data_IF_426768395149
#
_entry.id   IF_426768395149
#
_cell.length_a   1.000
_cell.length_b   1.000
_cell.length_c   1.000
_cell.angle_alpha   90.00
_cell.angle_beta   90.00
_cell.angle_gamma   90.00
#
_symmetry.space_group_name_H-M   'P 1'
#
loop_
_entity.id
_entity.type
_entity.pdbx_description
1 polymer ?
#
# COMPACT_ATOMS: atom_id res chain seq x y z
N UNK A 1 -40.97 40.82 -2.87
CA UNK A 1 -40.52 39.27 -3.13
C UNK A 1 -39.34 38.45 -3.66
N UNK A 2 -38.93 39.45 -4.32
CA UNK A 2 -38.05 38.41 -4.82
C UNK A 2 -36.83 38.02 -4.02
N UNK A 3 -36.13 38.63 -3.35
CA UNK A 3 -35.47 38.45 -2.40
C UNK A 3 -35.59 37.58 -1.28
N UNK A 4 -37.00 37.09 -1.03
CA UNK A 4 -37.55 36.05 -0.40
C UNK A 4 -37.15 34.65 -1.17
N UNK A 5 -37.96 34.88 -2.10
CA UNK A 5 -37.79 33.29 -2.86
C UNK A 5 -36.35 32.92 -3.28
N UNK A 6 -35.16 33.93 -3.66
CA UNK A 6 -33.47 33.78 -3.74
C UNK A 6 -33.12 33.00 -2.26
N UNK A 7 -33.46 33.32 -1.44
CA UNK A 7 -33.31 33.02 0.12
C UNK A 7 -34.01 31.56 0.02
N UNK A 8 -35.29 31.15 0.11
CA UNK A 8 -35.67 30.24 -0.14
C UNK A 8 -35.31 28.87 -1.19
N UNK A 9 -34.71 29.50 -1.99
CA UNK A 9 -34.25 28.57 -3.05
C UNK A 9 -32.87 28.29 -2.54
N UNK A 10 -31.92 29.00 -2.02
CA UNK A 10 -30.05 29.13 -1.13
C UNK A 10 -30.35 27.91 -0.42
N UNK A 11 -31.37 28.18 0.42
CA UNK A 11 -31.56 27.00 1.50
C UNK A 11 -32.23 25.83 0.91
N UNK A 12 -32.98 25.83 0.22
CA UNK A 12 -33.09 24.27 -0.31
C UNK A 12 -32.20 23.93 -1.35
N UNK A 13 -31.28 24.56 -1.97
CA UNK A 13 -30.37 23.91 -2.54
C UNK A 13 -29.08 23.17 -1.58
N UNK A 14 -28.89 24.28 -0.11
CA UNK A 14 -28.36 23.75 0.96
C UNK A 14 -28.51 22.40 1.78
N UNK A 15 -29.73 22.39 1.80
CA UNK A 15 -30.33 21.07 2.21
C UNK A 15 -30.11 20.18 1.64
N UNK A 16 -30.20 20.45 0.04
CA UNK A 16 -29.89 19.09 -0.87
C UNK A 16 -28.73 18.91 -1.10
N UNK A 17 -27.66 19.55 -1.00
CA UNK A 17 -26.50 19.44 -1.10
C UNK A 17 -26.06 18.35 0.30
N UNK A 18 -26.53 18.49 2.01
CA UNK A 18 -26.26 18.04 2.69
C UNK A 18 -26.76 17.14 2.64
N UNK A 19 -28.13 16.50 1.81
CA UNK A 19 -28.67 14.86 1.77
C UNK A 19 -27.81 14.24 0.74
N UNK A 20 -27.51 14.80 -0.34
CA UNK A 20 -26.98 14.38 -1.28
C UNK A 20 -25.12 14.01 -0.85
N UNK A 21 -24.75 15.05 0.36
CA UNK A 21 -23.45 14.63 0.89
C UNK A 21 -23.49 13.78 2.11
N UNK A 22 -24.63 13.26 2.66
CA UNK A 22 -25.19 12.25 3.69
C UNK A 22 -25.43 11.17 2.94
N UNK A 23 -25.93 10.79 1.85
CA UNK A 23 -25.90 9.76 0.70
C UNK A 23 -24.70 9.54 0.36
N UNK A 24 -23.38 10.15 0.02
CA UNK A 24 -22.57 9.77 -0.67
C UNK A 24 -21.50 9.33 0.63
N UNK A 25 -21.13 10.22 1.98
CA UNK A 25 -20.21 9.87 2.53
C UNK A 25 -20.11 8.44 3.15
N UNK A 26 -20.90 7.72 3.85
CA UNK A 26 -20.95 6.54 3.78
C UNK A 26 -20.50 5.88 2.68
N UNK A 27 -20.24 6.09 1.99
CA UNK A 27 -19.39 5.16 0.65
C UNK A 27 -18.01 5.96 0.23
N UNK A 28 -17.54 7.39 0.88
CA UNK A 28 -16.30 7.69 1.10
C UNK A 28 -15.43 7.26 2.24
N UNK A 29 -14.11 5.92 2.01
CA UNK A 29 -14.01 5.72 2.56
C UNK A 29 -13.46 6.30 3.35
N UNK A 30 -12.83 5.83 4.92
CA UNK A 30 -12.32 6.60 5.82
C UNK A 30 -11.33 6.39 5.58
N UNK A 31 -10.38 7.18 5.77
CA UNK A 31 -8.80 7.24 5.55
C UNK A 31 -8.15 6.71 6.41
N UNK A 32 -8.35 5.47 6.82
CA UNK A 32 -7.09 5.21 7.88
C UNK A 32 -5.91 5.07 7.25
N UNK A 33 -4.77 5.24 8.40
CA UNK A 33 -3.32 5.02 8.22
C UNK A 33 -2.70 3.79 7.32
N UNK A 34 -3.77 3.02 8.05
CA UNK A 34 -2.97 1.12 8.15
C UNK A 34 -4.30 0.27 7.86
N UNK A 35 -4.37 0.16 6.23
CA UNK A 35 -5.27 -0.85 5.53
C UNK A 35 -4.39 -2.65 5.46
N UNK A 36 -5.06 -3.40 6.15
CA UNK A 36 -4.66 -4.66 5.69
C UNK A 36 -5.78 -5.26 4.79
N UNK A 37 -5.14 -6.16 3.95
CA UNK A 37 -6.59 -6.92 2.69
C UNK A 37 -5.75 -8.21 2.49
N UNK A 38 -7.17 -9.15 3.36
CA UNK A 38 -7.10 -10.50 3.48
C UNK A 38 -7.66 -11.29 2.22
N UNK A 39 -7.60 -12.65 1.83
CA UNK A 39 -8.70 -13.71 1.36
C UNK A 39 -7.91 -14.21 -0.08
N UNK A 40 -8.51 -15.51 -0.21
CA UNK A 40 -8.21 -16.70 -0.99
C UNK A 40 -7.16 -15.87 -2.74
N UNK A 41 -6.80 -17.01 -3.35
CA UNK A 41 -5.89 -16.78 -4.11
C UNK A 41 -6.93 -15.91 -5.29
N UNK A 42 -6.83 -15.60 -6.30
CA UNK A 42 -8.23 -14.77 -7.50
C UNK A 42 -8.85 -14.12 -6.80
N UNK A 43 -8.89 -13.53 -5.28
CA UNK A 43 -9.80 -12.84 -4.71
C UNK A 43 -10.12 -10.91 -4.87
N UNK A 44 -8.67 -10.68 -5.69
CA UNK A 44 -8.79 -9.26 -6.18
C UNK A 44 -8.06 -8.25 -4.93
N UNK A 45 -7.21 -8.90 -4.17
CA UNK A 45 -7.03 -8.31 -2.59
C UNK A 45 -5.22 -7.01 -3.53
N UNK A 46 -4.99 -7.60 -4.54
CA UNK A 46 -4.08 -6.83 -4.83
C UNK A 46 -4.10 -5.74 -5.74
N UNK A 47 -5.33 -6.09 -6.55
CA UNK A 47 -5.91 -4.88 -7.40
C UNK A 47 -6.39 -3.59 -6.44
N UNK A 48 -7.27 -4.68 -5.42
CA UNK A 48 -7.99 -3.31 -4.62
C UNK A 48 -6.91 -2.59 -3.80
N UNK A 49 -5.81 -2.92 -3.29
CA UNK A 49 -4.56 -2.39 -2.60
C UNK A 49 -3.73 -1.53 -3.49
N UNK A 50 -3.62 -2.12 -5.14
CA UNK A 50 -2.75 -1.11 -5.96
C UNK A 50 -3.52 0.03 -6.00
N UNK A 51 -5.07 0.14 -6.14
CA UNK A 51 -5.98 1.30 -6.91
C UNK A 51 -5.94 2.04 -5.43
N UNK A 52 -5.93 1.28 -4.43
CA UNK A 52 -6.49 2.75 -3.16
C UNK A 52 -5.24 3.22 -2.97
N UNK A 53 -3.37 2.24 -3.16
CA UNK A 53 -2.72 3.05 -2.64
C UNK A 53 -2.09 4.20 -3.88
N UNK A 54 -2.96 4.14 -5.44
CA UNK A 54 -3.19 5.08 -6.07
C UNK A 54 -3.98 6.37 -5.96
N UNK A 55 -4.94 6.03 -5.05
CA UNK A 55 -6.21 7.11 -5.06
C UNK A 55 -5.45 8.02 -3.50
N UNK A 56 -4.38 7.19 -2.60
CA UNK A 56 -3.96 7.76 -1.56
C UNK A 56 -2.57 8.65 -2.06
N UNK A 57 -2.03 7.81 -2.63
CA UNK A 57 -0.80 8.61 -3.06
C UNK A 57 -1.39 9.82 -3.93
N UNK A 58 -1.99 10.23 -4.83
CA UNK A 58 -2.67 11.89 -5.52
C UNK A 58 -2.65 12.59 -4.24
N UNK A 59 -4.05 12.12 -3.24
CA UNK A 59 -3.82 12.65 -2.39
C UNK A 59 -3.00 13.34 -1.09
N UNK A 60 -1.58 13.09 -1.06
CA UNK A 60 -0.38 13.19 -0.19
C UNK A 60 0.16 13.89 -1.16
N UNK A 61 0.27 13.76 -2.29
CA UNK A 61 1.17 14.35 -3.55
C UNK A 61 0.29 15.94 -3.72
N UNK A 62 -0.98 15.94 -3.30
CA UNK A 62 -1.81 17.41 -3.56
C UNK A 62 -1.03 17.82 -2.31
N UNK A 63 -1.67 17.44 -1.40
CA UNK A 63 -0.61 17.86 0.26
C UNK A 63 0.36 18.70 -0.46
N UNK A 64 1.30 17.99 -0.54
CA UNK A 64 2.62 18.22 -0.85
C UNK A 64 2.87 19.37 -2.05
N UNK A 65 1.98 19.38 -2.89
CA UNK A 65 2.26 20.63 -4.02
C UNK A 65 1.57 22.25 -3.36
N UNK A 66 0.53 22.00 -2.77
CA UNK A 66 0.22 22.97 -2.30
C UNK A 66 1.33 23.77 -0.99
N UNK A 67 2.05 22.68 -0.28
CA UNK A 67 2.62 22.81 0.63
C UNK A 67 4.00 23.60 0.02
N UNK A 68 4.57 23.28 -1.15
CA UNK A 68 5.68 23.74 -1.73
C UNK A 68 5.53 24.70 -2.20
N UNK A 69 3.95 25.05 -3.05
CA UNK A 69 3.59 26.45 -3.49
C UNK A 69 3.74 27.52 -2.26
N UNK A 70 2.88 27.60 -1.26
CA UNK A 70 3.27 28.10 0.17
C UNK A 70 4.75 28.44 0.11
N UNK A 71 5.17 27.62 0.56
CA UNK A 71 6.93 27.78 0.35
C UNK A 71 7.55 28.82 -0.32
N UNK A 72 7.33 28.29 -1.69
CA UNK A 72 7.66 29.09 -2.99
C UNK A 72 7.40 30.55 -2.46
N UNK A 73 6.03 30.81 -2.41
CA UNK A 73 5.25 32.36 -2.43
C UNK A 73 6.40 33.18 -1.23
N UNK A 74 6.34 32.41 0.01
CA UNK A 74 7.12 33.25 0.84
C UNK A 74 7.98 33.08 0.95
N UNK A 75 9.01 32.61 0.34
CA UNK A 75 10.56 32.54 -0.36
C UNK A 75 10.98 33.75 -0.94
N UNK A 76 9.81 33.94 -2.16
CA UNK A 76 9.70 34.85 -2.98
C UNK A 76 9.44 36.46 -2.27
N UNK A 77 8.61 36.17 -1.24
CA UNK A 77 8.37 37.68 -0.06
C UNK A 77 9.45 38.30 0.48
N UNK A 78 10.63 36.71 1.38
CA UNK A 78 11.42 36.68 2.00
C UNK A 78 12.61 37.48 1.50
N UNK A 79 12.72 37.03 0.23
CA UNK A 79 13.75 37.39 -1.00
C UNK A 79 13.53 39.16 -1.66
N UNK A 80 12.24 39.57 -1.66
CA UNK A 80 12.16 40.73 -2.27
C UNK A 80 12.30 41.69 -0.64
N UNK A 81 11.93 41.40 0.45
CA UNK A 81 11.77 42.27 1.60
C UNK A 81 13.70 42.14 1.66
N UNK A 82 14.44 41.47 1.59
CA UNK A 82 15.60 41.28 1.42
C UNK A 82 16.45 42.35 0.50
N UNK A 83 15.83 42.39 -0.83
CA UNK A 83 16.68 43.18 -2.07
C UNK A 83 16.25 44.48 -1.39
N UNK A 84 14.85 45.00 -0.80
CA UNK A 84 14.70 46.33 -0.39
C UNK A 84 15.37 46.99 1.08
N UNK A 85 15.99 46.14 1.88
CA UNK A 85 17.09 46.35 2.84
C UNK A 85 18.46 46.63 2.06
N UNK A 86 19.24 45.79 1.20
CA UNK A 86 20.19 45.92 0.96
C UNK A 86 20.33 47.56 0.06
N UNK A 87 19.32 47.28 -0.80
CA UNK A 87 19.52 48.64 -1.82
C UNK A 87 18.80 50.01 -0.39
N UNK A 88 18.43 50.08 0.15
CA UNK A 88 18.82 50.71 1.31
C UNK A 88 19.86 51.55 2.04
N UNK A 89 20.45 50.17 2.65
CA UNK A 89 21.84 50.03 2.94
C UNK A 89 23.52 50.31 2.81
N UNK A 90 22.93 50.25 1.01
CA UNK A 90 23.43 50.92 -0.27
C UNK A 90 23.18 52.25 -0.19
N UNK A 91 22.56 53.07 0.10
CA UNK A 91 22.16 53.82 0.35
C UNK A 91 22.41 54.75 1.23
N UNK A 92 23.41 53.91 2.77
CA UNK A 92 23.95 54.53 3.90
C UNK A 92 22.69 54.87 4.23
N UNK A 93 20.95 54.17 4.47
CA UNK A 93 20.00 54.55 5.38
C UNK A 93 19.85 53.72 6.43
N UNK A 94 20.55 52.39 6.29
CA UNK A 94 20.67 51.56 7.58
C UNK A 94 22.29 50.58 7.37
N UNK A 95 21.82 49.60 8.70
CA UNK A 95 22.71 48.99 9.04
C UNK A 95 22.82 47.43 8.08
N UNK A 96 23.88 47.17 7.76
CA UNK A 96 24.24 45.74 6.72
C UNK A 96 22.74 44.90 7.07
N UNK A 97 22.14 44.59 6.37
CA UNK A 97 21.15 43.07 6.91
C UNK A 97 21.71 41.89 7.03
N UNK A 98 21.59 40.92 8.30
CA UNK A 98 21.69 39.97 7.95
C UNK A 98 21.44 38.96 7.15
N UNK A 99 22.13 37.91 6.54
CA UNK A 99 21.52 36.82 5.33
C UNK A 99 20.59 35.91 5.98
N UNK A 100 19.50 35.99 4.91
CA UNK A 100 18.20 34.90 4.60
C UNK A 100 18.16 33.68 4.43
N UNK A 101 18.02 32.97 5.66
CA UNK A 101 17.47 31.19 5.84
C UNK A 101 16.26 30.87 5.07
N UNK A 102 16.26 30.57 3.51
CA UNK A 102 15.20 30.36 2.81
C UNK A 102 14.74 28.70 3.04
N UNK A 103 13.46 28.40 2.92
CA UNK A 103 12.89 27.71 3.51
C UNK A 103 13.00 26.81 2.89
N UNK A 104 13.17 25.29 3.10
CA UNK A 104 13.87 23.94 2.47
C UNK A 104 12.57 23.37 1.81
N UNK A 105 12.10 23.21 0.47
CA UNK A 105 10.80 22.82 -0.43
C UNK A 105 11.23 20.93 0.66
N UNK A 106 10.68 20.38 0.95
CA UNK A 106 9.85 18.87 1.62
C UNK A 106 10.33 17.70 -0.28
N UNK A 107 10.82 16.87 -0.16
CA UNK A 107 10.56 15.87 -1.01
C UNK A 107 9.05 15.26 -1.44
N UNK A 108 9.08 15.10 -2.77
CA UNK A 108 7.57 14.50 -3.10
C UNK A 108 7.22 13.25 -2.37
N UNK A 109 6.22 12.67 -2.05
CA UNK A 109 5.26 11.68 -1.55
C UNK A 109 5.48 10.38 -3.37
N UNK A 110 6.18 9.43 -2.61
CA UNK A 110 5.99 8.32 -4.05
C UNK A 110 5.17 6.92 -3.11
N UNK A 111 4.44 6.04 -4.23
CA UNK A 111 4.63 4.50 -3.65
C UNK A 111 5.90 3.92 -3.49
N UNK A 112 6.09 3.24 -2.20
CA UNK A 112 6.92 2.02 -2.05
C UNK A 112 5.99 0.94 -2.30
N UNK A 113 7.25 -0.33 -2.68
CA UNK A 113 6.43 -1.29 -3.51
C UNK A 113 7.35 -2.61 -3.15
N UNK A 114 7.30 -3.82 -2.56
CA UNK A 114 7.54 -4.76 -3.42
C UNK A 114 7.37 -5.86 -4.36
N UNK A 115 6.19 -4.89 -4.95
CA UNK A 115 5.40 -5.26 -6.68
C UNK A 115 5.67 -4.22 -7.55
N UNK A 116 6.32 -4.02 -8.73
CA UNK A 116 5.80 -2.86 -9.79
C UNK A 116 4.72 -2.16 -10.06
N UNK A 117 4.90 -1.06 -9.48
CA UNK A 117 3.22 -0.29 -9.83
C UNK A 117 3.70 1.21 -10.69
N UNK A 118 3.26 0.58 -11.58
CA UNK A 118 2.74 2.08 -13.04
C UNK A 118 1.32 3.18 -12.79
N UNK A 119 1.83 4.36 -11.75
CA UNK A 119 1.02 5.36 -11.84
C UNK A 119 0.81 6.94 -12.21
N UNK A 120 -0.36 7.27 -11.93
CA UNK A 120 -0.25 8.72 -12.52
C UNK A 120 -0.25 9.19 -11.38
N UNK A 121 0.90 10.26 -11.63
CA UNK A 121 1.20 11.60 -10.28
C UNK A 121 0.15 12.50 -10.21
N UNK A 122 0.50 13.61 -9.31
CA UNK A 122 -0.79 14.54 -9.54
C UNK A 122 -0.20 15.55 -10.34
N UNK A 123 1.28 15.53 -11.44
CA UNK A 123 0.86 16.14 -11.97
C UNK A 123 0.65 16.22 -13.22
N UNK A 124 -0.12 16.81 -14.15
CA UNK A 124 -0.68 16.33 -15.14
C UNK A 124 -0.06 15.60 -16.18
N UNK A 125 -0.29 14.71 -16.90
CA UNK A 125 0.51 13.77 -17.90
C UNK A 125 1.62 13.37 -17.50
N UNK A 126 1.87 13.59 -16.64
CA UNK A 126 3.12 12.79 -15.75
C UNK A 126 2.84 11.13 -14.83
N UNK A 127 3.51 10.33 -15.54
CA UNK A 127 3.38 8.91 -14.93
C UNK A 127 4.69 8.56 -14.68
N UNK A 128 4.86 7.60 -13.31
CA UNK A 128 6.03 7.13 -13.07
C UNK A 128 5.84 5.69 -12.55
N UNK A 129 6.88 5.08 -12.01
CA UNK A 129 7.17 3.62 -11.37
C UNK A 129 6.72 3.68 -9.82
N UNK A 130 6.51 2.91 -9.17
CA UNK A 130 6.73 2.77 -7.43
C UNK A 130 8.35 2.81 -7.25
N UNK A 131 8.80 3.32 -6.40
CA UNK A 131 9.96 2.77 -5.76
C UNK A 131 9.95 1.64 -5.36
N UNK A 132 11.32 0.93 -5.22
CA UNK A 132 11.47 -0.59 -4.33
C UNK A 132 11.33 -0.03 -2.98
N UNK A 133 10.54 -1.05 -2.25
CA UNK A 133 10.56 -1.55 -0.91
C UNK A 133 12.00 -2.38 -0.49
N UNK A 134 12.87 -1.74 -0.24
CA UNK A 134 13.73 -2.46 0.58
C UNK A 134 14.15 -3.44 2.12
N UNK A 135 14.50 -3.87 2.52
CA UNK A 135 14.47 -4.44 3.65
C UNK A 135 15.14 -2.97 4.64
N UNK A 136 16.32 -2.57 4.43
CA UNK A 136 16.88 -1.57 5.08
C UNK A 136 15.26 -0.58 5.64
N UNK A 137 14.70 -0.38 4.45
CA UNK A 137 13.27 0.66 4.94
C UNK A 137 12.24 0.26 6.10
N UNK A 138 12.32 -1.12 6.29
CA UNK A 138 11.86 -2.08 6.90
C UNK A 138 11.98 -2.14 8.17
N UNK A 139 13.29 -2.46 8.23
CA UNK A 139 14.46 -2.20 9.77
C UNK A 139 14.68 -0.98 9.96
N UNK A 140 14.16 0.10 9.53
CA UNK A 140 15.01 1.33 9.89
C UNK A 140 15.67 2.39 9.51
N UNK A 141 16.70 1.30 8.66
CA UNK A 141 18.21 1.68 8.48
C UNK A 141 18.09 2.69 7.28
N UNK A 142 17.00 2.75 6.43
CA UNK A 142 16.45 3.71 5.12
C UNK A 142 15.30 4.66 5.64
N UNK A 143 15.47 5.97 5.46
CA UNK A 143 14.50 6.60 5.71
C UNK A 143 13.65 6.42 4.43
N UNK A 144 12.56 6.83 4.56
CA UNK A 144 11.23 6.99 3.82
C UNK A 144 10.46 8.08 3.78
N UNK A 145 10.21 8.34 2.25
CA UNK A 145 10.03 10.26 2.49
C UNK A 145 8.59 10.10 2.86
N UNK A 146 8.91 11.49 3.69
CA UNK A 146 7.48 11.78 4.43
C UNK A 146 6.40 11.94 3.36
N UNK A 147 5.14 11.16 4.09
CA UNK A 147 3.74 11.11 3.18
C UNK A 147 3.54 9.86 2.02
N UNK A 148 4.92 9.59 2.09
CA UNK A 148 4.60 8.00 1.11
C UNK A 148 3.68 7.02 1.39
N UNK A 149 3.17 6.59 0.29
CA UNK A 149 2.61 5.27 0.57
C UNK A 149 3.67 4.06 0.60
N UNK A 150 3.43 3.25 1.43
CA UNK A 150 3.79 1.80 1.81
C UNK A 150 2.88 0.67 0.94
N UNK A 151 2.96 0.14 -0.37
CA UNK A 151 1.85 -1.15 -0.74
C UNK A 151 2.91 -2.44 -0.51
N UNK A 152 2.89 -3.80 0.00
CA UNK A 152 3.33 -4.69 0.45
C UNK A 152 2.16 -5.78 0.15
N UNK A 153 2.72 -6.55 -0.98
CA UNK A 153 2.01 -7.56 -1.77
C UNK A 153 2.64 -9.07 -0.79
N UNK A 154 1.31 -9.62 -0.60
CA UNK A 154 1.79 -11.06 0.42
C UNK A 154 3.02 -11.05 1.59
N UNK A 155 2.28 -10.20 2.29
CA UNK A 155 3.39 -9.60 3.22
C UNK A 155 3.89 -10.98 4.24
N UNK A 156 3.40 -12.10 4.27
CA UNK A 156 3.87 -13.26 4.73
C UNK A 156 5.17 -13.99 4.23
N UNK A 157 5.45 -13.39 2.70
CA UNK A 157 6.20 -13.64 1.84
C UNK A 157 7.42 -12.29 2.36
N UNK A 158 6.89 -11.36 2.45
CA UNK A 158 8.46 -10.79 3.30
C UNK A 158 8.71 -10.47 4.84
N UNK A 159 7.72 -11.04 5.91
CA UNK A 159 7.90 -11.59 7.31
C UNK A 159 7.28 -12.76 7.41
N UNK A 160 8.05 -13.67 7.70
CA UNK A 160 7.40 -15.20 8.15
C UNK A 160 7.03 -14.93 9.68
N UNK A 161 6.84 -16.35 10.36
CA UNK A 161 6.91 -16.23 11.77
C UNK A 161 7.96 -17.13 12.29
N UNK A 162 9.13 -17.36 11.23
CA UNK A 162 10.68 -18.14 11.89
C UNK A 162 11.20 -16.44 11.79
N UNK A 163 11.08 -15.50 10.65
CA UNK A 163 12.17 -14.05 10.55
C UNK A 163 11.88 -13.79 12.08
N UNK A 164 10.63 -13.28 12.54
CA UNK A 164 9.93 -12.95 13.97
C UNK A 164 11.28 -13.12 15.44
N UNK A 165 11.63 -14.32 15.33
CA UNK A 165 12.89 -14.20 16.17
C UNK A 165 13.73 -14.21 15.82
N UNK A 166 14.20 -13.34 14.67
CA UNK A 166 15.19 -12.55 14.95
C UNK A 166 15.14 -11.39 15.55
N UNK A 167 15.63 -11.06 16.81
CA UNK A 167 15.82 -9.47 17.42
C UNK A 167 15.76 -8.33 16.93
N UNK A 168 16.77 -8.19 15.50
CA UNK A 168 16.59 -7.21 14.73
C UNK A 168 15.44 -6.86 14.28
N UNK A 169 14.59 -7.58 13.57
CA UNK A 169 13.93 -7.82 12.61
C UNK A 169 12.66 -7.76 13.44
N UNK A 170 12.43 -8.34 14.77
CA UNK A 170 11.58 -8.21 15.69
C UNK A 170 11.04 -6.64 16.07
N UNK A 171 12.16 -6.16 16.61
CA UNK A 171 12.30 -4.96 17.55
C UNK A 171 11.97 -3.58 16.46
N UNK A 172 12.87 -3.99 14.89
CA UNK A 172 12.56 -2.78 14.38
C UNK A 172 11.29 -2.93 13.37
N UNK A 173 10.56 -3.72 12.97
CA UNK A 173 9.53 -3.68 12.16
C UNK A 173 8.04 -4.01 12.96
N UNK A 174 8.66 -3.92 14.53
CA UNK A 174 7.57 -3.91 15.18
C UNK A 174 7.23 -2.43 15.58
N UNK A 175 8.54 -1.25 15.75
CA UNK A 175 8.59 0.05 16.55
C UNK A 175 8.40 0.61 14.64
N UNK A 176 8.64 0.60 13.52
CA UNK A 176 8.31 1.27 12.11
C UNK A 176 7.00 1.32 12.13
N UNK A 177 5.93 -0.18 12.25
CA UNK A 177 4.29 -0.42 12.34
C UNK A 177 3.91 0.62 13.21
N UNK A 178 4.17 -0.05 14.76
CA UNK A 178 3.63 1.21 16.27
C UNK A 178 3.90 2.83 15.60
N UNK A 179 5.20 3.30 15.03
CA UNK A 179 5.24 4.77 14.86
C UNK A 179 5.55 5.44 13.43
N UNK A 180 4.38 4.12 12.58
CA UNK A 180 4.00 4.44 10.92
C UNK A 180 4.06 5.38 11.03
N UNK A 181 2.66 6.19 11.60
CA UNK A 181 1.83 7.91 11.40
C UNK A 181 2.67 8.98 12.16
N UNK A 182 3.80 7.93 12.84
CA UNK A 182 4.40 9.67 13.71
C UNK A 182 5.98 10.00 12.70
N UNK A 183 6.75 8.70 12.09
CA UNK A 183 7.87 8.76 11.28
C UNK A 183 7.51 9.03 9.60
N UNK A 184 6.42 8.53 9.04
CA UNK A 184 6.19 8.68 7.51
C UNK A 184 4.67 9.69 7.44
N UNK A 185 3.11 9.69 8.42
CA UNK A 185 2.82 10.06 8.30
C UNK A 185 1.79 9.98 6.86
N UNK A 186 1.88 8.65 6.34
CA UNK A 186 1.78 8.21 5.08
C UNK A 186 0.43 7.24 5.25
N UNK A 187 0.66 6.16 4.26
CA UNK A 187 -0.35 5.06 4.54
C UNK A 187 0.57 4.18 4.37
N UNK A 188 0.08 2.44 4.92
CA UNK A 188 0.29 1.53 4.81
C UNK A 188 -0.50 0.32 4.45
N UNK A 189 -0.44 -0.39 3.34
CA UNK A 189 -1.13 -0.89 2.87
C UNK A 189 -0.47 -2.54 2.71
N UNK A 190 -0.97 -3.67 3.46
CA UNK A 190 -0.71 -5.09 3.46
C UNK A 190 -1.76 -6.33 2.67
N UNK A 191 -1.27 -6.61 2.08
CA UNK A 191 -2.12 -7.64 1.53
C UNK A 191 -1.58 -9.17 1.91
N UNK A 192 -2.56 -10.36 2.50
CA UNK A 192 -1.93 -11.09 2.08
C UNK A 192 -3.00 -12.44 1.99
N UNK A 193 -2.95 -13.60 2.19
CA UNK A 193 -3.86 -14.97 1.57
C UNK A 193 -4.73 -15.21 3.09
N UNK A 194 -3.89 -14.95 4.20
CA UNK A 194 -4.64 -15.26 5.61
C UNK A 194 -4.29 -14.32 6.63
N UNK A 195 -5.34 -14.05 7.27
CA UNK A 195 -4.99 -12.70 8.31
C UNK A 195 -4.31 -13.85 9.13
N UNK A 196 -4.63 -15.43 9.65
CA UNK A 196 -3.73 -16.10 10.51
C UNK A 196 -2.19 -16.08 10.24
N UNK A 197 -1.92 -16.19 9.22
CA UNK A 197 -0.28 -16.67 8.57
C UNK A 197 0.42 -15.08 8.85
N UNK A 198 0.10 -14.38 9.43
CA UNK A 198 0.94 -12.98 9.34
C UNK A 198 1.23 -12.93 10.60
N UNK A 199 2.18 -12.59 11.38
CA UNK A 199 2.75 -12.34 12.42
C UNK A 199 1.64 -11.24 13.40
N UNK A 200 1.42 -11.88 14.62
CA UNK A 200 -0.19 -11.64 15.55
C UNK A 200 0.83 -10.17 15.56
N UNK A 201 1.83 -9.52 15.99
CA UNK A 201 1.86 -8.31 16.19
C UNK A 201 1.68 -7.23 15.30
N UNK A 202 2.08 -8.02 14.49
CA UNK A 202 1.99 -7.19 12.71
C UNK A 202 0.18 -6.97 12.16
N UNK A 203 -0.48 -7.83 12.32
CA UNK A 203 -1.52 -7.68 12.52
C UNK A 203 -2.63 -6.74 13.35
N UNK A 204 -2.49 -7.06 14.65
CA UNK A 204 -2.93 -5.92 15.60
C UNK A 204 -2.58 -4.91 15.74
N UNK A 205 -1.74 -4.05 14.84
CA UNK A 205 -2.21 -2.85 14.68
C UNK A 205 -2.41 -2.40 13.38
N UNK A 206 -2.82 -3.55 12.70
CA UNK A 206 -3.76 -2.58 11.41
C UNK A 206 -5.18 -2.40 11.87
N UNK A 207 -5.35 -1.14 11.39
CA UNK A 207 -6.65 -0.47 11.90
C UNK A 207 -8.19 -0.91 11.25
N UNK A 208 -7.69 -1.37 9.84
CA UNK A 208 -8.93 -1.89 9.14
C UNK A 208 -8.47 -3.03 8.16
N UNK A 209 -9.15 -4.10 8.81
CA UNK A 209 -8.81 -5.50 8.03
C UNK A 209 -9.77 -5.45 7.10
N UNK A 210 -9.70 -5.74 5.67
CA UNK A 210 -10.75 -6.20 5.07
C UNK A 210 -10.61 -7.60 3.87
N UNK A 211 -11.69 -8.83 4.50
CA UNK A 211 -11.60 -9.68 3.64
C UNK A 211 -12.23 -9.50 2.51
N UNK A 212 -11.89 -9.66 1.75
CA UNK A 212 -11.72 -9.97 0.10
C UNK A 212 -12.67 -11.27 -0.37
N UNK A 213 -13.34 -11.19 -0.99
CA UNK A 213 -14.23 -12.62 -1.30
C UNK A 213 -14.75 -12.59 -3.02
N UNK A 214 -15.17 -13.67 -3.51
CA UNK A 214 -16.01 -13.62 -5.11
C UNK A 214 -15.60 -12.85 -5.79
N UNK A 215 -14.78 -12.56 -6.61
CA UNK A 215 -14.15 -11.77 -7.06
C UNK A 215 -14.33 -12.54 -8.54
N UNK A 216 -15.21 -11.29 -9.09
CA UNK A 216 -15.75 -11.90 -10.88
C UNK A 216 -15.81 -10.22 -11.66
N UNK A 217 -14.69 -11.05 -12.87
CA UNK A 217 -14.82 -10.00 -13.54
C UNK A 217 -15.42 -10.30 -15.19
N UNK A 218 -15.80 -9.32 -15.88
CA UNK A 218 -16.68 -9.61 -16.83
C UNK A 218 -16.05 -8.60 -18.16
N UNK A 219 -15.42 -9.02 -18.73
CA UNK A 219 -14.95 -7.61 -20.29
C UNK A 219 -14.33 -6.84 -19.50
N UNK A 220 -14.27 -5.42 -19.25
CA UNK A 220 -13.60 -4.10 -18.09
C UNK A 220 -14.32 -4.23 -17.01
N UNK A 221 -15.17 -4.58 -16.40
CA UNK A 221 -16.31 -4.45 -14.82
C UNK A 221 -15.55 -5.55 -14.49
N UNK A 222 -14.79 -5.38 -12.86
CA UNK A 222 -15.01 -6.28 -12.13
C UNK A 222 -15.99 -6.33 -10.98
N UNK A 223 -16.28 -6.83 -9.91
CA UNK A 223 -17.05 -6.91 -8.76
C UNK A 223 -15.94 -7.81 -7.77
N UNK A 224 -16.36 -7.24 -6.61
CA UNK A 224 -15.66 -8.07 -5.49
C UNK A 224 -16.61 -7.92 -4.43
N UNK A 225 -16.64 -8.80 -3.60
CA UNK A 225 -17.27 -9.08 -2.26
C UNK A 225 -16.04 -8.55 -0.94
N UNK A 226 -16.70 -7.41 -0.20
CA UNK A 226 -15.77 -6.71 0.50
C UNK A 226 -16.39 -6.96 2.40
N UNK A 227 -15.83 -7.81 3.20
CA UNK A 227 -16.39 -7.26 4.44
C UNK A 227 -15.42 -6.81 5.45
N UNK A 228 -15.77 -5.92 5.92
CA UNK A 228 -14.77 -4.96 6.94
C UNK A 228 -15.00 -5.66 8.33
N UNK A 229 -13.71 -6.09 8.31
CA UNK A 229 -13.02 -6.88 9.52
C UNK A 229 -12.69 -6.14 10.68
N UNK A 230 -13.57 -5.59 11.65
CA UNK A 230 -12.88 -4.95 12.95
C UNK A 230 -12.46 -5.75 13.71
N UNK A 231 -10.87 -5.59 13.97
CA UNK A 231 -10.17 -6.35 14.68
C UNK A 231 -10.25 -6.44 15.95
N UNK A 232 -11.58 -7.13 16.92
CA UNK A 232 -11.05 -7.25 18.32
C UNK A 232 -9.82 -8.04 18.60
N UNK A 233 -9.51 -8.11 19.78
CA UNK A 233 -8.28 -8.62 20.23
C UNK A 233 -8.68 -10.50 20.60
N UNK A 234 -9.83 -10.62 20.58
CA UNK A 234 -10.01 -12.05 20.51
C UNK A 234 -11.48 -12.92 20.05
N UNK A 235 -11.73 -12.09 18.69
CA UNK A 235 -13.29 -13.06 18.24
C UNK A 235 -12.95 -13.62 16.74
N UNK A 236 -12.40 -14.65 16.42
CA UNK A 236 -12.52 -15.34 15.17
C UNK A 236 -14.02 -16.09 14.87
N UNK A 237 -15.08 -15.68 15.74
CA UNK A 237 -15.77 -16.51 15.21
C UNK A 237 -17.01 -14.80 15.14
N UNK A 238 -16.37 -14.48 13.76
CA UNK A 238 -17.51 -13.51 12.91
C UNK A 238 -18.94 -14.22 12.95
N UNK A 239 -20.05 -13.38 13.88
CA UNK A 239 -21.38 -14.33 13.13
C UNK A 239 -21.91 -14.42 11.59
N UNK A 240 -22.44 -15.14 11.16
CA UNK A 240 -23.08 -14.56 9.78
C UNK A 240 -23.71 -13.32 9.24
N UNK A 241 -24.46 -12.98 10.61
CA UNK A 241 -25.12 -11.46 10.48
C UNK A 241 -24.22 -10.74 10.02
N UNK A 242 -22.85 -10.83 11.08
CA UNK A 242 -22.18 -9.68 11.05
C UNK A 242 -21.57 -9.34 9.35
N UNK A 243 -20.71 -10.37 9.24
CA UNK A 243 -20.48 -10.92 7.60
C UNK A 243 -21.16 -10.30 6.74
N UNK A 244 -22.65 -10.69 6.87
CA UNK A 244 -23.53 -10.05 6.09
C UNK A 244 -24.08 -8.11 5.88
N UNK A 245 -23.99 -7.92 7.26
CA UNK A 245 -24.20 -6.20 6.93
C UNK A 245 -23.33 -5.72 6.95
N UNK A 246 -21.85 -6.08 6.79
CA UNK A 246 -20.76 -5.46 6.47
C UNK A 246 -19.84 -5.86 5.58
N UNK A 247 -20.38 -6.78 4.57
CA UNK A 247 -20.08 -7.09 3.37
C UNK A 247 -21.34 -6.00 2.25
N UNK A 248 -20.06 -5.45 1.70
CA UNK A 248 -20.01 -4.44 0.26
C UNK A 248 -19.90 -4.83 -0.86
N UNK A 249 -20.87 -4.66 -1.68
CA UNK A 249 -20.07 -5.27 -3.27
C UNK A 249 -19.17 -4.01 -3.67
N UNK A 250 -18.01 -4.30 -3.76
CA UNK A 250 -17.15 -3.20 -4.51
C UNK A 250 -17.04 -3.13 -6.11
N UNK A 251 -17.10 -2.53 -6.75
CA UNK A 251 -17.38 -2.47 -8.33
C UNK A 251 -16.40 -1.88 -8.71
N UNK A 252 -15.90 -1.85 -9.89
CA UNK A 252 -15.02 -0.95 -10.44
C UNK A 252 -14.36 -1.22 -11.60
N UNK A 253 -13.80 0.10 -12.49
CA UNK A 253 -13.49 -0.70 -14.14
C UNK A 253 -12.20 -1.08 -14.37
N UNK A 254 -12.28 -2.36 -14.48
CA UNK A 254 -10.72 -3.01 -15.13
C UNK A 254 -10.39 -2.39 -16.67
N UNK A 255 -10.26 -1.09 -16.81
CA UNK A 255 -10.28 -0.46 -18.25
C UNK A 255 -8.81 -0.57 -18.58
N UNK A 256 -8.05 -1.81 -18.36
CA UNK A 256 -6.47 -2.16 -18.61
C UNK A 256 -6.07 -3.35 -18.60
N UNK A 257 -6.67 -4.37 -19.22
CA UNK A 257 -6.04 -5.56 -20.11
C UNK A 257 -5.94 -5.91 -21.75
N UNK A 258 -6.94 -5.26 -22.52
CA UNK A 258 -7.27 -5.63 -23.69
C UNK A 258 -6.80 -4.09 -24.70
N UNK A 259 -6.73 -2.95 -23.96
CA UNK A 259 -6.83 -1.44 -24.37
C UNK A 259 -5.54 -0.80 -24.04
N UNK A 260 -5.02 -0.51 -22.87
CA UNK A 260 -3.83 0.12 -22.18
C UNK A 260 -2.86 -0.63 -22.42
N UNK A 261 -1.60 0.14 -22.86
CA UNK A 261 -0.43 -0.45 -22.74
C UNK A 261 0.18 0.45 -21.51
N UNK A 262 -0.30 0.49 -20.63
CA UNK A 262 0.45 0.63 -19.36
C UNK A 262 -0.91 -0.12 -18.51
N UNK A 263 -0.22 -1.06 -18.03
CA UNK A 263 -0.78 -2.03 -16.91
C UNK A 263 -0.23 -0.58 -15.86
N UNK A 264 -1.52 -0.99 -14.84
CA UNK A 264 -0.89 -0.13 -13.30
C UNK A 264 -0.21 -1.40 -12.41
N UNK A 265 -0.45 -2.09 -12.68
CA UNK A 265 0.51 -3.58 -12.32
C UNK A 265 0.28 -4.67 -12.74
N UNK A 266 1.34 -5.82 -12.69
CA UNK A 266 1.02 -7.19 -13.63
C UNK A 266 0.65 -8.36 -12.65
N UNK A 267 -0.63 -8.86 -12.42
CA UNK A 267 -1.02 -9.65 -11.78
C UNK A 267 -0.26 -11.03 -11.55
N UNK A 268 1.05 -11.17 -12.44
CA UNK A 268 1.77 -12.39 -12.63
C UNK A 268 3.17 -11.94 -12.60
N UNK A 269 3.77 -10.71 -11.85
CA UNK A 269 4.79 -9.99 -11.89
C UNK A 269 6.42 -10.64 -11.49
N UNK A 270 5.42 -12.15 -10.52
CA UNK A 270 6.46 -13.13 -10.07
C UNK A 270 6.77 -14.26 -10.95
N UNK A 271 6.24 -14.25 -12.19
CA UNK A 271 5.73 -15.23 -13.51
C UNK A 271 7.50 -15.69 -13.90
N UNK A 272 8.31 -14.81 -13.87
CA UNK A 272 9.84 -15.48 -13.92
C UNK A 272 10.67 -16.28 -13.26
N UNK A 273 10.29 -16.16 -11.96
CA UNK A 273 10.48 -16.68 -11.06
C UNK A 273 10.54 -18.45 -11.39
N UNK A 274 9.19 -18.68 -12.17
CA UNK A 274 8.66 -19.95 -12.33
C UNK A 274 9.37 -20.51 -13.66
N UNK A 275 9.74 -19.37 -14.58
CA UNK A 275 10.34 -19.78 -15.73
C UNK A 275 11.39 -20.24 -15.81
N UNK A 276 12.23 -20.05 -14.07
CA UNK A 276 14.03 -20.26 -13.99
C UNK A 276 13.63 -22.08 -13.43
N UNK A 277 13.00 -22.41 -13.17
CA UNK A 277 12.72 -23.91 -12.82
C UNK A 277 13.65 -25.05 -13.58
N UNK A 278 14.72 -25.56 -13.24
CA UNK A 278 15.03 -26.33 -14.32
C UNK A 278 15.16 -27.55 -15.00
N UNK A 279 13.99 -28.14 -14.30
CA UNK A 279 13.40 -28.97 -15.56
C UNK A 279 12.26 -28.70 -15.40
N UNK A 280 11.58 -28.53 -16.55
CA UNK A 280 10.25 -28.31 -16.85
C UNK A 280 9.49 -29.82 -17.52
N UNK A 281 8.55 -30.84 -17.21
CA UNK A 281 7.91 -31.28 -17.50
C UNK A 281 7.44 -30.99 -18.85
N UNK A 282 8.38 -31.65 -20.05
CA UNK A 282 8.17 -31.41 -21.65
C UNK A 282 6.66 -32.16 -21.43
N UNK A 283 6.76 -33.45 -21.30
CA UNK A 283 5.30 -34.53 -21.42
C UNK A 283 4.89 -34.92 -19.77
N UNK A 284 3.84 -34.07 -19.65
CA UNK A 284 3.56 -34.66 -18.17
C UNK A 284 2.27 -35.92 -18.46
N UNK A 285 2.57 -36.72 -17.38
CA UNK A 285 1.82 -38.08 -17.28
C UNK A 285 0.47 -37.89 -17.26
N UNK A 286 -0.25 -37.74 -17.74
CA UNK A 286 -2.13 -37.87 -17.40
C UNK A 286 -2.25 -38.95 -17.08
N UNK A 287 -3.62 -38.42 -16.24
CA UNK A 287 -4.38 -39.75 -15.79
C UNK A 287 -5.26 -39.93 -17.04
N UNK A 288 -5.75 -41.22 -17.25
CA UNK A 288 -6.44 -42.00 -18.49
C UNK A 288 -7.69 -42.33 -17.42
N UNK A 289 -7.56 -42.66 -16.13
CA UNK A 289 -8.56 -43.27 -15.70
C UNK A 289 -9.27 -42.73 -14.51
N UNK A 290 -10.40 -42.72 -13.92
CA UNK A 290 -10.76 -41.78 -12.44
C UNK A 290 -10.50 -42.09 -11.52
N UNK A 291 -9.34 -43.22 -11.37
CA UNK A 291 -9.35 -44.16 -9.85
C UNK A 291 -7.85 -44.26 -9.81
N UNK A 292 -7.04 -43.42 -8.82
CA UNK A 292 -5.84 -43.69 -8.72
C UNK A 292 -5.05 -44.19 -7.46
N UNK A 293 -4.13 -45.04 -6.62
CA UNK A 293 -3.83 -45.30 -6.13
C UNK A 293 -2.62 -44.79 -5.52
N UNK A 294 -2.14 -43.53 -6.42
CA UNK A 294 -0.69 -42.91 -6.25
C UNK A 294 -1.22 -41.69 -4.74
N UNK A 295 -0.61 -41.22 -3.85
CA UNK A 295 -0.87 -40.33 -3.34
C UNK A 295 0.65 -39.79 -2.96
N UNK A 296 0.54 -38.37 -3.30
CA UNK A 296 1.74 -37.57 -3.80
C UNK A 296 2.44 -37.35 -2.00
N UNK A 297 3.28 -37.70 -1.29
CA UNK A 297 3.48 -37.84 -0.03
C UNK A 297 5.03 -37.09 -0.25
N UNK A 298 5.15 -35.86 0.80
CA UNK A 298 6.85 -35.22 0.99
C UNK A 298 7.35 -35.82 2.00
N UNK A 299 7.03 -37.28 2.45
CA UNK A 299 7.61 -37.80 3.48
C UNK A 299 9.15 -38.71 3.10
N UNK A 300 9.58 -39.13 2.00
CA UNK A 300 10.40 -39.55 1.12
C UNK A 300 10.82 -38.52 0.59
N UNK A 301 10.92 -37.40 0.75
CA UNK A 301 11.73 -36.30 -0.36
C UNK A 301 13.23 -36.09 0.75
N UNK A 302 14.29 -36.87 0.15
CA UNK A 302 15.48 -36.23 0.56
C UNK A 302 15.94 -35.09 -0.16
N UNK A 303 16.02 -34.27 0.40
CA UNK A 303 16.55 -32.80 -0.26
C UNK A 303 17.89 -32.80 -0.46
N UNK A 304 18.73 -32.32 -1.61
CA UNK A 304 20.02 -32.14 -2.29
C UNK A 304 20.67 -31.77 -1.42
N UNK A 305 20.36 -30.93 -0.25
CA UNK A 305 21.01 -29.86 0.62
C UNK A 305 21.23 -30.78 1.94
N UNK A 306 20.50 -31.85 2.12
CA UNK A 306 20.37 -32.49 3.42
C UNK A 306 21.73 -33.54 3.63
N UNK A 307 21.91 -34.40 1.88
CA UNK A 307 22.79 -34.98 1.79
C UNK A 307 24.33 -34.39 2.14
N UNK A 308 24.23 -33.12 1.46
CA UNK A 308 25.90 -32.40 1.95
C UNK A 308 26.18 -32.58 3.09
N UNK A 309 25.21 -31.91 4.01
CA UNK A 309 25.38 -31.91 5.59
C UNK A 309 26.02 -32.81 5.97
N UNK A 310 25.36 -34.39 5.87
CA UNK A 310 25.85 -35.53 6.06
C UNK A 310 27.15 -35.65 5.98
N UNK A 311 27.92 -35.30 4.56
CA UNK A 311 29.34 -35.50 4.12
C UNK A 311 30.14 -35.13 5.10
N UNK A 312 29.94 -33.38 5.49
CA UNK A 312 30.82 -32.57 6.20
C UNK A 312 30.85 -32.99 7.90
N UNK A 313 29.96 -33.71 8.13
CA UNK A 313 30.09 -34.19 9.61
C UNK A 313 29.92 -35.55 9.43
N UNK A 314 30.96 -36.14 8.49
CA UNK A 314 31.14 -37.77 8.56
C UNK A 314 32.82 -37.64 9.42
N UNK A 315 33.64 -36.49 9.14
CA UNK A 315 35.20 -36.66 9.34
C UNK A 315 35.32 -36.62 10.71
N UNK A 316 34.64 -36.85 11.65
CA UNK A 316 34.93 -37.25 13.07
C UNK A 316 34.86 -38.16 13.33
N UNK A 317 34.69 -39.09 13.38
CA UNK A 317 34.70 -40.66 13.98
C UNK A 317 35.88 -41.38 14.20
N UNK A 318 37.41 -41.61 14.51
CA UNK A 318 37.65 -43.04 14.49
C UNK A 318 38.47 -43.05 15.90
N UNK A 319 38.08 -43.83 17.04
CA UNK A 319 39.25 -43.80 17.68
C UNK A 319 40.83 -44.57 17.09
#
# INVERSE_FOLDING_TARGET
>A
MENISNILLLIGLIILAIIIFKIIAPYLIKMDTTLFLSGGLGSGKTLTGVIKAQQLIKIKQTQWLIATIKIKIINAIRKSKYQKKLKQWKKKKIDKPKDIELLPTKPRPVIYSNLPIYYKTIVPFQKEWSAKLQKDHLILKKGIIYGSVIFIDEITQVFTQFDWNIEEIKYNVNELITFFRHYINGYLILTSQSDSDVVVQVRRKMNINIWCYDFSKFWIFYRNRMCDLHMSDQITNTSSTYISENTKWHYGIYLGFKFNKYLTYDTHAYSERYNNIAEKDINPKRFNKFKTNEIIRFNNYVSPLDDRRKVDNGLHRNP
#
